data_IF_196099857525
#
_entry.id   IF_196099857525
#
_cell.length_a   1.000
_cell.length_b   1.000
_cell.length_c   1.000
_cell.angle_alpha   90.00
_cell.angle_beta   90.00
_cell.angle_gamma   90.00
#
_symmetry.space_group_name_H-M   'P 1'
#
loop_
_entity.id
_entity.type
_entity.pdbx_description
1 polymer ?
#
# COMPACT_ATOMS: atom_id res chain seq x y z
N UNK A 1 -9.84 21.50 -0.91
CA UNK A 1 -10.15 22.34 -2.21
C UNK A 1 -9.76 22.23 -3.54
N UNK A 2 -8.34 21.98 -3.42
CA UNK A 2 -8.06 21.31 -4.79
C UNK A 2 -8.66 20.16 -5.88
N UNK A 3 -9.12 19.29 -4.76
CA UNK A 3 -9.64 17.95 -5.56
C UNK A 3 -10.95 18.38 -5.75
N UNK A 4 -11.67 19.03 -4.88
CA UNK A 4 -13.13 19.65 -5.35
C UNK A 4 -12.65 20.36 -6.28
N UNK A 5 -11.96 21.55 -6.47
CA UNK A 5 -11.94 22.34 -7.86
C UNK A 5 -11.60 21.41 -8.58
N UNK A 6 -10.80 20.25 -8.80
CA UNK A 6 -10.70 19.33 -10.76
C UNK A 6 -12.11 18.53 -10.54
N UNK A 7 -12.50 17.98 -9.57
CA UNK A 7 -13.84 17.01 -9.40
C UNK A 7 -14.97 18.07 -10.23
N UNK A 8 -15.13 18.78 -9.52
CA UNK A 8 -15.66 20.04 -10.56
C UNK A 8 -15.95 20.40 -11.40
N UNK A 9 -14.76 20.75 -11.97
CA UNK A 9 -14.10 20.60 -13.41
C UNK A 9 -14.20 20.00 -14.36
N UNK A 10 -13.98 18.57 -14.01
CA UNK A 10 -14.36 17.00 -14.65
C UNK A 10 -15.73 17.10 -14.98
N UNK A 11 -16.90 17.84 -14.15
CA UNK A 11 -18.57 17.41 -14.23
C UNK A 11 -18.83 18.34 -15.02
N UNK A 12 -18.51 19.71 -15.06
CA UNK A 12 -19.03 20.44 -15.92
C UNK A 12 -17.93 20.51 -16.98
N UNK A 13 -17.08 19.40 -17.44
CA UNK A 13 -16.70 19.56 -18.65
C UNK A 13 -17.31 18.59 -19.41
N UNK A 14 -18.08 17.75 -18.55
CA UNK A 14 -19.10 16.65 -18.86
C UNK A 14 -17.87 15.39 -20.32
N UNK A 15 -16.89 15.21 -19.97
CA UNK A 15 -15.95 14.51 -20.83
C UNK A 15 -16.38 12.65 -20.74
N UNK A 16 -17.10 12.65 -20.51
CA UNK A 16 -17.72 11.07 -20.48
C UNK A 16 -16.53 9.66 -20.00
N UNK A 17 -15.55 10.59 -19.20
CA UNK A 17 -14.58 9.49 -18.93
C UNK A 17 -14.25 9.36 -17.43
N UNK A 18 -13.94 7.83 -17.62
CA UNK A 18 -13.63 7.11 -15.96
C UNK A 18 -12.01 7.03 -16.09
N UNK A 19 -11.84 7.08 -14.73
CA UNK A 19 -10.27 7.65 -14.11
C UNK A 19 -10.36 6.99 -12.88
N UNK A 20 -9.37 5.99 -12.41
CA UNK A 20 -8.44 5.98 -11.12
C UNK A 20 -7.77 7.36 -10.63
N UNK A 21 -7.46 6.79 -9.08
CA UNK A 21 -6.66 7.86 -8.27
C UNK A 21 -6.16 6.66 -7.58
N UNK A 22 -4.81 7.07 -7.12
CA UNK A 22 -3.93 6.95 -6.01
C UNK A 22 -3.88 7.93 -4.54
N UNK A 23 -4.59 7.25 -3.77
CA UNK A 23 -4.66 8.10 -2.35
C UNK A 23 -3.86 8.08 -1.64
N UNK A 24 -3.82 8.71 -0.73
CA UNK A 24 -3.41 8.51 1.29
C UNK A 24 -4.44 8.46 2.11
N UNK A 25 -4.73 7.28 2.66
CA UNK A 25 -5.68 7.52 3.43
C UNK A 25 -5.57 8.52 4.67
N UNK A 26 -6.31 9.34 4.60
CA UNK A 26 -6.17 10.25 5.33
C UNK A 26 -7.07 10.64 6.18
N UNK A 27 -7.64 11.44 7.28
CA UNK A 27 -9.07 11.83 7.72
C UNK A 27 -9.85 12.53 7.48
N UNK A 28 -9.04 13.43 6.47
CA UNK A 28 -9.73 14.44 5.40
C UNK A 28 -10.01 14.39 4.40
N UNK A 29 -10.08 13.35 3.69
CA UNK A 29 -10.33 13.09 2.36
C UNK A 29 -10.91 11.86 1.92
N UNK A 30 -10.88 10.94 3.36
CA UNK A 30 -11.66 9.67 3.08
C UNK A 30 -13.63 9.70 3.89
N UNK A 31 -13.99 10.52 3.48
CA UNK A 31 -15.27 10.93 3.79
C UNK A 31 -16.34 10.28 2.92
N UNK A 32 -17.24 10.11 3.10
CA UNK A 32 -18.51 9.90 2.18
C UNK A 32 -18.68 10.91 1.13
N UNK A 33 -18.80 12.18 1.71
CA UNK A 33 -19.05 13.41 0.88
C UNK A 33 -17.80 13.17 -0.50
N UNK A 34 -16.48 13.37 0.15
CA UNK A 34 -15.20 13.32 -0.81
C UNK A 34 -15.29 12.17 -1.97
N UNK A 35 -16.05 10.99 -1.78
CA UNK A 35 -15.78 9.65 -2.50
C UNK A 35 -17.07 10.18 -3.42
N UNK A 36 -18.09 10.25 -2.98
CA UNK A 36 -19.04 10.96 -3.75
C UNK A 36 -19.07 11.54 -4.67
N UNK A 37 -18.14 12.63 -4.29
CA UNK A 37 -17.82 13.83 -5.47
C UNK A 37 -16.74 13.21 -6.89
N UNK A 38 -16.33 12.17 -6.21
CA UNK A 38 -15.13 11.29 -6.81
C UNK A 38 -15.57 10.66 -7.93
N UNK A 39 -16.56 9.92 -8.02
CA UNK A 39 -17.66 8.93 -8.14
C UNK A 39 -18.79 9.30 -9.40
N UNK A 40 -18.83 10.98 -8.77
CA UNK A 40 -19.53 11.59 -9.79
C UNK A 40 -18.74 12.10 -10.89
N UNK A 41 -17.83 12.61 -10.76
CA UNK A 41 -16.68 13.50 -11.38
C UNK A 41 -15.58 12.36 -11.96
N UNK A 42 -16.43 11.07 -12.18
CA UNK A 42 -15.76 9.50 -13.64
C UNK A 42 -14.71 8.82 -12.79
N UNK A 43 -14.56 8.86 -11.22
CA UNK A 43 -13.33 8.09 -11.07
C UNK A 43 -14.36 6.97 -10.44
N UNK A 44 -13.73 5.85 -10.51
CA UNK A 44 -14.15 4.52 -10.45
C UNK A 44 -13.16 3.49 -10.26
N UNK A 45 -12.25 3.67 -9.51
CA UNK A 45 -11.42 3.16 -9.15
C UNK A 45 -10.35 3.83 -8.43
N UNK A 46 -10.04 3.37 -7.11
CA UNK A 46 -9.46 4.15 -6.11
C UNK A 46 -8.66 3.01 -5.18
N UNK A 47 -6.90 3.33 -4.89
CA UNK A 47 -5.99 2.69 -4.64
C UNK A 47 -5.52 3.16 -3.40
N UNK A 48 -5.41 2.20 -1.70
CA UNK A 48 -5.31 3.15 -0.74
C UNK A 48 -3.86 2.29 -0.42
N UNK A 49 -2.60 3.25 -0.35
CA UNK A 49 -1.54 2.35 0.46
C UNK A 49 -1.78 2.32 1.45
N UNK A 50 -2.00 1.38 2.14
CA UNK A 50 -2.26 1.21 3.61
C UNK A 50 -0.64 0.47 4.36
N UNK A 51 -0.36 -0.22 4.09
CA UNK A 51 1.01 -0.78 3.52
C UNK A 51 1.19 -2.03 5.15
N UNK A 52 0.60 -1.73 6.39
CA UNK A 52 0.66 -2.25 7.30
C UNK A 52 -1.09 -2.98 8.33
N UNK A 53 -1.20 -3.75 8.54
CA UNK A 53 -2.30 -4.02 9.44
C UNK A 53 -1.90 -3.93 11.13
N UNK A 54 -0.85 -3.15 11.91
CA UNK A 54 0.14 -3.22 12.68
C UNK A 54 0.02 -1.71 13.41
N UNK A 55 -0.41 -0.79 13.61
CA UNK A 55 -0.27 0.40 14.14
C UNK A 55 0.92 0.83 14.11
N UNK A 56 2.13 0.12 15.24
CA UNK A 56 3.33 -0.03 15.19
C UNK A 56 4.08 0.66 13.94
N UNK A 57 3.89 -0.53 13.23
CA UNK A 57 4.37 -0.84 12.04
C UNK A 57 4.01 0.25 11.32
N UNK A 58 3.09 0.83 10.97
CA UNK A 58 2.44 2.41 10.13
C UNK A 58 3.28 3.31 11.07
N UNK A 59 3.06 3.45 12.00
CA UNK A 59 3.78 4.60 13.32
C UNK A 59 5.64 4.68 12.60
N UNK A 60 6.59 3.58 12.62
CA UNK A 60 7.72 3.41 12.00
C UNK A 60 7.92 3.91 10.62
N UNK A 61 6.97 3.48 10.08
CA UNK A 61 6.84 4.40 8.85
C UNK A 61 6.60 5.06 8.46
N UNK A 62 6.21 6.12 9.29
CA UNK A 62 6.41 7.49 9.47
C UNK A 62 4.49 8.01 8.46
N UNK A 63 3.75 6.99 8.45
CA UNK A 63 2.86 7.55 7.51
C UNK A 63 1.66 8.29 7.98
N UNK A 64 1.60 8.75 9.04
CA UNK A 64 0.34 9.41 10.47
C UNK A 64 -1.12 9.04 9.58
N UNK A 65 -0.92 7.92 9.91
CA UNK A 65 -2.58 7.33 9.67
C UNK A 65 -2.24 6.59 11.15
N UNK A 66 -4.11 6.03 11.19
CA UNK A 66 -4.75 4.79 11.68
C UNK A 66 -4.89 3.91 11.00
N UNK A 67 -5.43 2.61 11.91
CA UNK A 67 -5.89 1.54 11.14
C UNK A 67 -7.24 1.75 10.96
N UNK A 68 -8.10 2.77 11.85
CA UNK A 68 -9.33 3.02 11.58
C UNK A 68 -9.76 3.93 10.82
N UNK A 69 -8.72 4.95 10.63
CA UNK A 69 -9.01 5.71 8.87
C UNK A 69 -8.97 4.91 8.11
N UNK A 70 -7.52 3.99 8.12
CA UNK A 70 -7.35 3.18 6.81
C UNK A 70 -8.92 2.38 6.56
N UNK A 71 -9.54 1.51 7.51
CA UNK A 71 -10.96 1.05 7.19
C UNK A 71 -11.92 1.53 7.15
N UNK A 72 -12.18 3.40 7.62
CA UNK A 72 -12.89 3.96 6.98
C UNK A 72 -13.17 5.09 5.72
N UNK A 73 -11.43 4.56 5.02
CA UNK A 73 -11.74 5.42 3.63
C UNK A 73 -11.76 4.00 2.77
N UNK A 74 -11.59 2.78 3.18
CA UNK A 74 -12.26 1.85 2.05
C UNK A 74 -13.17 1.58 2.27
N UNK A 75 -14.37 1.59 3.91
CA UNK A 75 -15.72 1.42 3.98
C UNK A 75 -16.40 2.89 2.89
N UNK A 76 -15.94 3.65 2.87
CA UNK A 76 -16.37 5.36 2.00
C UNK A 76 -16.56 4.87 0.61
N UNK A 77 -15.44 4.32 0.43
CA UNK A 77 -15.00 4.59 -1.16
C UNK A 77 -15.83 3.06 -1.94
N UNK A 78 -16.38 2.24 -1.01
CA UNK A 78 -17.13 1.15 -0.89
C UNK A 78 -18.70 1.51 -0.96
N UNK A 79 -19.07 2.57 -0.05
CA UNK A 79 -20.30 3.19 -0.16
C UNK A 79 -20.47 3.83 -1.38
N UNK A 80 -19.73 4.43 -2.05
CA UNK A 80 -19.59 5.36 -3.01
C UNK A 80 -19.78 4.82 -4.74
N UNK A 81 -19.25 3.58 -4.72
CA UNK A 81 -19.76 2.22 -5.52
C UNK A 81 -18.66 2.53 -6.39
N UNK A 82 -17.12 2.61 -6.05
CA UNK A 82 -15.72 2.50 -6.20
C UNK A 82 -15.65 1.45 -5.95
N UNK A 83 -14.63 0.57 -6.94
CA UNK A 83 -13.77 -0.56 -7.08
C UNK A 83 -12.11 -0.43 -5.90
N UNK A 84 -12.09 -0.66 -4.78
CA UNK A 84 -10.88 -0.44 -4.09
C UNK A 84 -10.10 -1.79 -4.40
N UNK A 85 -8.40 -0.85 -4.49
CA UNK A 85 -7.47 -1.76 -4.28
C UNK A 85 -6.03 -1.44 -2.87
N UNK A 86 -6.01 -2.18 -2.07
CA UNK A 86 -5.02 -2.12 -1.30
C UNK A 86 -3.84 -2.30 -1.59
N UNK A 87 -2.87 -1.54 -0.53
CA UNK A 87 -1.09 -2.09 -0.81
C UNK A 87 -0.89 -2.24 0.44
N UNK A 88 -0.39 -3.77 0.61
CA UNK A 88 0.45 -4.01 1.48
C UNK A 88 2.28 -4.41 1.46
N UNK A 89 3.07 -4.45 2.85
CA UNK A 89 3.85 -4.68 2.35
C UNK A 89 4.85 -4.89 3.62
N UNK A 90 5.65 -6.74 3.45
CA UNK A 90 5.91 -7.04 4.87
C UNK A 90 7.33 -7.22 4.40
N UNK A 91 8.29 -7.23 5.78
CA UNK A 91 9.54 -7.28 5.56
C UNK A 91 9.84 -5.64 6.21
N UNK A 92 9.24 -4.80 6.76
CA UNK A 92 9.70 -3.52 7.12
C UNK A 92 10.24 -3.83 8.43
N UNK A 93 11.15 -2.32 8.59
CA UNK A 93 11.52 -2.25 9.74
C UNK A 93 10.96 -3.12 11.05
N UNK A 94 11.56 -3.60 11.82
CA UNK A 94 11.19 -4.05 13.39
C UNK A 94 9.98 -5.19 13.13
N UNK A 95 9.17 -5.47 11.89
CA UNK A 95 8.35 -6.12 11.38
C UNK A 95 8.75 -7.57 12.08
N UNK A 96 7.69 -8.41 12.74
CA UNK A 96 8.22 -9.85 12.94
C UNK A 96 7.30 -10.48 12.34
N UNK A 97 7.57 -12.14 11.80
CA UNK A 97 6.13 -12.70 11.32
C UNK A 97 4.78 -12.50 11.52
N UNK A 98 4.69 -12.42 13.29
CA UNK A 98 3.30 -11.81 14.18
C UNK A 98 2.74 -10.67 13.23
N UNK A 99 3.03 -9.47 13.11
CA UNK A 99 2.71 -8.89 12.60
C UNK A 99 2.36 -8.92 11.34
N UNK A 100 3.01 -9.57 10.31
CA UNK A 100 2.70 -9.58 8.78
C UNK A 100 1.40 -10.70 8.77
N UNK A 101 1.23 -11.35 9.82
CA UNK A 101 0.15 -12.07 10.11
C UNK A 101 -1.04 -11.40 9.90
N UNK A 102 -1.03 -10.23 11.33
CA UNK A 102 -2.00 -9.04 11.84
C UNK A 102 -2.31 -8.84 10.34
N UNK A 103 -1.63 -8.31 10.01
CA UNK A 103 -1.85 -7.64 8.32
C UNK A 103 -2.62 -8.26 7.52
N UNK A 104 -2.03 -9.50 7.47
CA UNK A 104 -3.17 -10.83 6.32
C UNK A 104 -4.37 -10.49 7.06
N UNK A 105 -4.53 -10.96 7.96
CA UNK A 105 -6.04 -10.31 8.50
C UNK A 105 -6.56 -8.85 8.91
N UNK A 106 -5.92 -8.10 9.22
CA UNK A 106 -6.43 -7.37 8.74
C UNK A 106 -7.59 -7.08 7.71
N UNK A 107 -6.18 -7.29 6.53
CA UNK A 107 -6.42 -6.92 4.60
C UNK A 107 -7.63 -7.65 4.47
N UNK A 108 -7.88 -8.73 4.95
CA UNK A 108 -9.10 -9.59 4.57
C UNK A 108 -9.92 -9.08 5.24
N UNK A 109 -9.97 -8.43 6.68
CA UNK A 109 -10.99 -7.48 7.20
C UNK A 109 -11.58 -6.48 6.24
N UNK A 110 -10.80 -5.67 5.80
CA UNK A 110 -10.94 -4.20 5.28
C UNK A 110 -12.02 -4.60 3.75
N UNK A 111 -12.85 -5.97 3.31
CA UNK A 111 -13.43 -5.63 2.39
C UNK A 111 -13.57 -5.51 0.85
N UNK A 112 -12.04 -4.55 1.08
CA UNK A 112 -11.46 -4.58 -0.49
C UNK A 112 -11.85 -5.17 -1.55
N UNK A 113 -11.56 -4.97 -3.33
CA UNK A 113 -11.63 -5.93 -4.15
C UNK A 113 -10.79 -6.47 -4.22
N UNK A 114 -9.36 -5.22 -5.02
CA UNK A 114 -8.12 -6.45 -4.90
C UNK A 114 -7.43 -6.07 -3.81
N UNK A 115 -5.89 -6.68 -3.27
CA UNK A 115 -5.57 -6.41 -2.51
C UNK A 115 -3.86 -6.69 -3.20
N UNK A 116 -2.80 -5.98 -2.83
CA UNK A 116 -1.49 -6.20 -3.56
C UNK A 116 -0.52 -6.51 -2.37
N UNK A 117 -0.07 -7.32 -1.97
CA UNK A 117 1.45 -7.51 -0.97
C UNK A 117 2.81 -7.59 -1.32
N UNK A 118 3.15 -7.18 -1.44
CA UNK A 118 4.71 -6.47 -1.75
C UNK A 118 5.52 -6.96 -0.54
N UNK A 119 7.10 -7.16 -0.97
CA UNK A 119 7.40 -7.43 -0.27
C UNK A 119 8.94 -5.97 0.23
N UNK A 120 8.88 -5.53 1.30
CA UNK A 120 9.63 -4.06 1.23
C UNK A 120 11.18 -4.21 0.86
N UNK A 121 11.66 -3.04 -0.19
CA UNK A 121 12.66 -3.21 -0.72
C UNK A 121 12.69 -1.58 -0.52
N UNK A 122 14.62 -1.61 0.28
CA UNK A 122 14.95 -0.16 0.59
C UNK A 122 15.78 0.80 -0.57
N UNK A 123 14.99 1.69 -0.81
CA UNK A 123 15.52 2.54 -2.02
C UNK A 123 16.54 3.03 -1.91
N UNK A 124 17.47 3.79 -2.73
CA UNK A 124 18.65 4.78 -2.50
C UNK A 124 17.84 6.37 -2.22
N UNK A 125 18.23 6.94 -0.97
CA UNK A 125 17.98 8.48 -0.82
C UNK A 125 16.43 8.43 0.16
N UNK A 126 16.13 7.05 0.97
CA UNK A 126 15.49 7.17 1.85
C UNK A 126 15.58 6.62 3.09
N UNK A 127 15.29 7.22 4.23
CA UNK A 127 15.53 6.92 5.57
C UNK A 127 15.76 5.31 6.12
N UNK A 128 14.76 4.77 4.92
CA UNK A 128 15.10 3.43 5.70
C UNK A 128 16.76 2.83 5.52
N UNK A 129 16.76 2.89 3.70
CA UNK A 129 17.72 2.81 2.99
C UNK A 129 19.47 3.51 4.03
N UNK A 130 19.48 4.20 4.21
CA UNK A 130 20.57 4.90 5.18
C UNK A 130 20.78 4.43 6.36
N UNK A 131 19.80 4.27 7.58
CA UNK A 131 19.54 3.41 8.42
C UNK A 131 20.38 2.07 8.33
N UNK A 132 19.76 1.27 7.30
CA UNK A 132 20.41 -0.59 7.06
C UNK A 132 21.88 -0.21 6.36
N UNK A 133 22.25 0.48 6.39
CA UNK A 133 23.42 0.77 5.41
C UNK A 133 24.24 0.83 7.00
N UNK A 134 23.89 2.25 7.74
CA UNK A 134 24.19 2.72 9.05
C UNK A 134 24.66 1.56 10.12
N UNK A 135 23.37 0.36 9.97
CA UNK A 135 23.29 -1.09 10.73
C UNK A 135 23.44 -2.16 10.33
N UNK A 136 24.64 -1.86 9.31
CA UNK A 136 25.23 -3.28 8.67
C UNK A 136 24.35 -4.24 8.21
N UNK A 137 23.05 -4.02 7.89
CA UNK A 137 21.57 -4.67 7.37
C UNK A 137 22.14 -4.95 6.29
N UNK A 138 22.42 -3.64 5.02
CA UNK A 138 22.75 -3.68 3.70
C UNK A 138 24.33 -3.53 4.33
N UNK A 139 25.22 -4.71 3.38
CA UNK A 139 26.62 -4.94 3.28
C UNK A 139 27.30 -3.40 2.30
N UNK A 140 26.87 -2.90 1.37
CA UNK A 140 27.56 -1.85 0.92
C UNK A 140 26.18 -1.31 -0.14
N UNK A 141 26.55 0.24 -0.69
CA UNK A 141 25.76 1.27 -1.16
C UNK A 141 25.63 0.31 -2.85
N UNK A 142 24.58 -0.12 -2.86
CA UNK A 142 24.75 -1.00 -3.86
C UNK A 142 24.19 0.07 -5.19
N UNK A 143 23.20 0.98 -4.56
CA UNK A 143 22.45 2.09 -5.48
C UNK A 143 23.92 3.00 -6.17
N UNK A 144 24.55 3.52 -4.86
CA UNK A 144 25.78 4.38 -5.82
C UNK A 144 26.59 3.60 -6.92
N UNK A 145 27.19 1.95 -6.08
CA UNK A 145 27.68 1.24 -7.31
C UNK A 145 27.39 1.30 -8.52
N UNK A 146 26.01 0.63 -8.68
CA UNK A 146 25.10 0.77 -9.86
C UNK A 146 25.27 2.52 -10.61
N UNK A 147 24.66 3.26 -9.63
CA UNK A 147 24.88 4.69 -10.22
C UNK A 147 26.18 4.79 -11.07
N UNK A 148 27.50 4.49 -10.59
CA UNK A 148 28.87 4.80 -10.70
C UNK A 148 29.11 3.86 -12.16
N UNK A 149 28.35 2.45 -12.20
CA UNK A 149 28.65 1.53 -13.25
C UNK A 149 27.63 1.28 -13.39
N UNK A 150 26.41 1.26 -14.34
CA UNK A 150 24.95 0.69 -14.65
C UNK A 150 25.34 -0.81 -15.47
N UNK A 151 25.02 -1.64 -14.71
CA UNK A 151 25.13 -3.01 -15.60
C UNK A 151 23.26 -3.60 -15.52
N UNK A 152 23.69 -4.25 -16.43
CA UNK A 152 21.78 -4.04 -17.32
C UNK A 152 21.20 -5.64 -16.23
N UNK A 153 22.00 -6.45 -15.87
CA UNK A 153 21.56 -6.97 -14.38
C UNK A 153 21.73 -6.94 -13.09
N UNK A 154 21.56 -5.61 -13.03
CA UNK A 154 21.54 -5.00 -11.60
C UNK A 154 20.10 -5.14 -10.84
N UNK A 155 20.63 -6.41 -9.50
CA UNK A 155 19.23 -6.36 -8.72
C UNK A 155 19.53 -5.76 -7.37
N UNK A 156 18.49 -5.06 -6.78
CA UNK A 156 18.52 -3.64 -5.96
C UNK A 156 18.99 -4.81 -4.87
N UNK A 157 19.25 -4.00 -3.69
CA UNK A 157 19.48 -4.42 -2.39
C UNK A 157 18.52 -5.56 -2.22
N UNK A 158 18.51 -7.11 -1.70
CA UNK A 158 18.07 -7.38 -1.01
C UNK A 158 17.31 -7.27 0.24
N UNK A 159 16.46 -7.49 0.40
CA UNK A 159 15.63 -7.09 1.79
C UNK A 159 16.58 -6.88 2.69
N UNK A 160 16.00 -5.83 3.98
CA UNK A 160 15.97 -5.86 5.42
C UNK A 160 15.89 -6.87 5.77
N UNK A 161 16.59 -8.48 5.93
CA UNK A 161 16.30 -9.73 6.76
C UNK A 161 16.51 -9.85 7.91
N UNK A 162 16.04 -8.42 8.53
CA UNK A 162 16.15 -8.36 10.29
C UNK A 162 15.37 -9.53 11.53
N UNK A 163 14.12 -9.83 10.82
CA UNK A 163 13.38 -10.81 11.23
C UNK A 163 12.93 -11.74 10.83
N UNK A 164 12.91 -11.76 8.97
CA UNK A 164 12.53 -12.87 8.76
C UNK A 164 13.22 -13.50 7.57
N UNK A 165 13.47 -14.47 6.60
CA UNK A 165 14.18 -14.57 5.53
C UNK A 165 13.55 -14.67 4.79
N UNK A 166 14.21 -14.14 3.44
CA UNK A 166 13.82 -13.90 2.41
C UNK A 166 12.43 -14.92 1.89
N UNK A 167 12.66 -16.67 2.31
CA UNK A 167 11.86 -17.43 1.72
C UNK A 167 10.68 -17.51 2.54
N UNK A 168 11.01 -16.97 4.07
CA UNK A 168 9.71 -16.77 4.97
C UNK A 168 8.95 -15.78 4.53
N UNK A 169 9.27 -14.49 4.10
CA UNK A 169 8.83 -13.31 3.13
C UNK A 169 7.98 -13.89 1.94
N UNK A 170 8.67 -14.38 1.28
CA UNK A 170 8.02 -14.89 -0.16
C UNK A 170 6.72 -16.10 0.42
N UNK A 171 6.85 -16.83 1.41
CA UNK A 171 5.91 -17.45 1.87
C UNK A 171 4.69 -17.41 2.49
N UNK A 172 4.83 -15.91 3.16
CA UNK A 172 3.78 -14.85 3.65
C UNK A 172 3.07 -14.44 3.15
N UNK A 173 4.08 -14.16 1.86
CA UNK A 173 3.20 -13.37 0.54
C UNK A 173 2.45 -14.21 -0.22
N UNK A 174 2.83 -15.06 -0.25
CA UNK A 174 1.98 -16.39 -1.23
C UNK A 174 0.62 -17.00 -0.27
N UNK A 175 0.78 -16.60 0.54
CA UNK A 175 0.01 -17.18 1.86
C UNK A 175 -1.24 -16.18 1.44
N UNK A 176 -0.71 -14.80 1.65
CA UNK A 176 -1.72 -13.40 1.64
C UNK A 176 -2.58 -13.76 0.39
N UNK A 177 -1.84 -13.34 -0.84
CA UNK A 177 -2.30 -13.58 -2.20
C UNK A 177 -3.46 -14.80 -1.95
N UNK A 178 -3.35 -15.86 -1.81
CA UNK A 178 -3.88 -16.93 -1.39
C UNK A 178 -5.38 -17.09 -1.05
N UNK A 179 -5.03 -16.63 0.15
CA UNK A 179 -6.42 -16.65 1.49
C UNK A 179 -6.89 -15.14 1.32
N UNK A 180 -6.48 -13.93 0.43
CA UNK A 180 -7.09 -12.79 0.06
C UNK A 180 -8.13 -13.32 -1.16
N UNK A 181 -7.44 -13.95 -2.50
CA UNK A 181 -7.99 -14.39 -3.46
C UNK A 181 -9.11 -15.35 -3.75
N UNK A 182 -8.30 -16.64 -2.76
CA UNK A 182 -9.48 -17.92 -2.68
C UNK A 182 -10.59 -17.51 -1.43
N UNK A 183 -10.89 -16.71 -0.87
CA UNK A 183 -11.58 -16.34 -0.11
C UNK A 183 -13.47 -16.78 -0.61
N UNK A 184 -14.57 -17.45 0.03
CA UNK A 184 -15.06 -17.69 -0.87
C UNK A 184 -16.05 -16.64 -1.28
N UNK A 185 -16.27 -15.76 -0.62
CA UNK A 185 -17.15 -14.74 -0.88
C UNK A 185 -16.34 -13.82 -2.01
N UNK A 186 -15.05 -13.55 -2.56
CA UNK A 186 -14.22 -13.33 -3.69
C UNK A 186 -14.80 -14.06 -5.16
N UNK A 187 -15.15 -15.64 -4.63
CA UNK A 187 -15.42 -16.29 -5.50
C UNK A 187 -16.27 -16.76 -6.10
N UNK A 188 -17.39 -16.52 -5.10
CA UNK A 188 -18.46 -16.12 -5.65
C UNK A 188 -19.23 -14.24 -5.81
N UNK A 189 -18.89 -13.50 -6.15
CA UNK A 189 -18.82 -12.48 -6.77
C UNK A 189 -19.01 -12.59 -8.36
#
# INVERSE_FOLDING_TARGET
RRLDEICTGLIEADLGVTWAIRDRVSSKAADDETMALLYKAGCRRIHFGIESGVQRIIDIMKKRITLEQARNAVSCAKRAGMTVLTYFMFGNPDERVEDMEETLKFALSLDADFAQFSITIPYAGTEMYDQALADGLIEHDYWRDYASNPVSDFLPPKLIEEHADLKTLLAIRDKAVRQFYFRPRYIWR
#
